data_IF_701827882806
#
_entry.id   IF_701827882806
#
_cell.length_a   1.000
_cell.length_b   1.000
_cell.length_c   1.000
_cell.angle_alpha   90.00
_cell.angle_beta   90.00
_cell.angle_gamma   90.00
#
_symmetry.space_group_name_H-M   'P 1'
#
loop_
_entity.id
_entity.type
_entity.pdbx_description
1 polymer ?
#
# COMPACT_ATOMS: atom_id res chain seq x y z
N UNK A 1 -0.77 9.30 17.43
CA UNK A 1 0.22 9.50 18.55
C UNK A 1 0.44 10.24 19.29
N UNK A 2 -0.10 10.59 20.94
CA UNK A 2 -0.12 11.50 21.65
C UNK A 2 1.74 11.90 22.27
N UNK A 3 2.36 12.41 21.68
CA UNK A 3 3.46 12.81 22.98
C UNK A 3 3.36 14.07 23.41
N UNK A 4 3.34 14.16 24.93
CA UNK A 4 3.57 15.27 25.53
C UNK A 4 4.86 16.27 24.92
N UNK A 5 5.16 17.17 24.52
CA UNK A 5 5.87 18.20 24.47
C UNK A 5 7.27 18.07 25.37
N UNK A 6 6.67 18.00 27.02
CA UNK A 6 7.65 18.15 27.92
C UNK A 6 7.76 17.29 28.54
N UNK A 7 7.99 15.83 27.96
CA UNK A 7 8.43 15.04 28.32
C UNK A 7 9.61 14.11 27.45
N UNK A 8 10.70 13.90 28.46
CA UNK A 8 11.79 13.72 27.10
C UNK A 8 11.81 11.93 27.26
N UNK A 9 12.22 11.50 26.09
CA UNK A 9 12.06 10.26 25.47
C UNK A 9 13.49 9.34 26.44
N UNK A 10 13.96 9.67 26.99
CA UNK A 10 15.34 9.34 27.63
C UNK A 10 14.93 9.85 29.42
N UNK A 11 15.65 8.66 29.74
CA UNK A 11 15.75 9.01 31.64
C UNK A 11 16.50 10.17 31.68
N UNK A 12 16.42 11.06 32.58
CA UNK A 12 17.45 11.96 33.02
C UNK A 12 17.89 11.33 34.22
N UNK A 13 19.27 11.66 33.92
CA UNK A 13 19.84 11.98 35.72
C UNK A 13 20.72 13.32 35.71
N UNK A 14 20.62 13.35 36.66
CA UNK A 14 20.86 14.43 37.58
C UNK A 14 21.90 14.39 38.18
N UNK A 15 23.56 15.02 37.95
CA UNK A 15 24.89 14.57 38.18
C UNK A 15 25.05 15.14 39.48
N UNK A 16 25.76 14.52 40.33
CA UNK A 16 26.30 15.26 41.58
C UNK A 16 26.90 16.90 41.58
N UNK A 17 27.39 17.20 40.14
CA UNK A 17 27.61 18.78 39.92
C UNK A 17 25.84 19.64 39.53
N UNK A 18 25.17 19.53 39.72
CA UNK A 18 24.07 19.92 39.10
C UNK A 18 23.47 19.83 37.83
N UNK A 19 24.56 18.66 37.08
CA UNK A 19 24.48 19.25 35.57
C UNK A 19 22.86 18.27 35.21
N UNK A 20 22.70 18.01 34.03
CA UNK A 20 21.49 17.21 33.68
C UNK A 20 21.95 16.01 32.46
N UNK A 21 22.70 14.54 32.71
CA UNK A 21 22.35 13.96 31.33
C UNK A 21 21.47 12.89 31.05
N UNK A 22 21.56 13.15 30.01
CA UNK A 22 20.62 12.09 29.02
C UNK A 22 20.95 10.18 29.42
N UNK A 23 20.49 9.74 30.26
CA UNK A 23 20.36 8.02 30.20
C UNK A 23 19.60 7.42 28.72
N UNK A 24 19.07 5.98 29.26
CA UNK A 24 18.78 5.18 28.25
C UNK A 24 17.65 5.98 27.98
N UNK A 25 17.32 5.41 26.60
CA UNK A 25 15.53 5.77 26.14
C UNK A 25 14.76 4.87 26.70
N UNK A 26 13.52 5.60 27.36
CA UNK A 26 12.18 4.94 27.66
C UNK A 26 11.22 4.13 26.92
N UNK A 27 11.23 2.83 27.26
CA UNK A 27 10.53 2.26 26.38
C UNK A 27 8.29 3.11 26.81
N UNK A 28 8.56 3.22 27.48
CA UNK A 28 7.12 4.06 28.19
C UNK A 28 6.98 5.17 28.76
N UNK A 29 6.57 6.32 28.14
CA UNK A 29 6.44 7.51 28.55
C UNK A 29 5.56 7.68 30.34
N UNK A 30 6.19 7.81 31.30
CA UNK A 30 6.07 7.97 32.58
C UNK A 30 4.64 8.65 32.84
N UNK A 31 4.82 9.81 32.08
CA UNK A 31 3.17 10.84 32.89
C UNK A 31 2.05 10.29 31.72
N UNK A 32 2.22 9.56 30.92
CA UNK A 32 1.05 9.65 29.91
C UNK A 32 0.52 7.61 30.12
N UNK A 33 1.53 6.94 30.40
CA UNK A 33 1.86 5.53 30.36
C UNK A 33 1.59 4.93 28.82
N UNK A 34 1.98 5.96 28.14
CA UNK A 34 1.74 5.47 26.32
C UNK A 34 3.61 5.01 26.28
N UNK A 35 3.27 4.05 25.69
CA UNK A 35 4.20 3.42 24.41
C UNK A 35 5.47 5.07 23.89
N UNK A 36 6.50 5.03 24.06
CA UNK A 36 7.30 5.90 23.75
C UNK A 36 7.54 5.55 22.08
N UNK A 37 7.22 7.08 21.37
CA UNK A 37 6.97 6.89 19.76
C UNK A 37 8.44 6.48 19.66
N UNK A 38 9.61 6.78 19.88
CA UNK A 38 10.92 6.36 19.32
C UNK A 38 11.19 4.92 19.75
N UNK A 39 10.62 4.44 20.88
CA UNK A 39 10.77 3.12 20.98
C UNK A 39 9.92 2.25 20.03
N UNK A 40 8.45 2.96 19.20
CA UNK A 40 7.89 1.87 18.36
C UNK A 40 8.57 2.25 17.45
N UNK A 41 9.21 3.22 16.41
CA UNK A 41 10.05 3.78 15.57
C UNK A 41 11.11 2.39 15.51
N UNK A 42 11.77 1.81 16.29
CA UNK A 42 12.68 1.42 16.05
C UNK A 42 12.72 -0.20 16.10
N UNK A 43 11.23 -0.33 17.24
CA UNK A 43 11.18 -1.83 17.64
C UNK A 43 10.08 -2.12 16.76
N UNK A 44 9.23 -1.20 16.10
CA UNK A 44 8.24 -1.92 14.98
C UNK A 44 8.48 -1.31 13.60
N UNK A 45 9.57 -1.66 13.04
CA UNK A 45 9.69 -1.09 11.80
C UNK A 45 8.68 -1.95 11.08
N UNK A 46 8.39 -1.17 9.73
CA UNK A 46 7.59 -1.34 8.98
C UNK A 46 7.54 -0.27 7.53
N UNK A 47 7.69 -1.39 6.55
CA UNK A 47 8.50 -1.28 5.40
C UNK A 47 7.01 -1.70 4.29
N UNK A 48 6.85 -0.43 3.33
CA UNK A 48 5.37 -0.41 2.50
C UNK A 48 6.04 -0.18 0.93
N UNK A 49 5.99 -1.02 0.24
CA UNK A 49 6.72 -0.99 -1.28
C UNK A 49 5.82 -1.17 -1.99
N UNK A 50 5.59 0.05 -3.07
CA UNK A 50 4.43 0.00 -3.88
C UNK A 50 4.92 0.32 -5.59
N UNK A 51 5.06 -0.87 -6.13
CA UNK A 51 5.19 -0.27 -8.09
C UNK A 51 3.78 -0.25 -8.52
N UNK A 52 3.70 0.99 -9.17
CA UNK A 52 2.36 1.05 -9.95
C UNK A 52 2.80 1.29 -11.43
N UNK A 53 2.46 0.58 -12.36
CA UNK A 53 2.16 0.83 -13.56
C UNK A 53 0.61 1.60 -13.99
N UNK A 54 0.93 2.80 -14.94
CA UNK A 54 -0.35 2.93 -15.44
C UNK A 54 0.22 4.08 -16.90
N UNK A 55 -0.98 3.49 -17.94
CA UNK A 55 -0.69 3.47 -19.56
C UNK A 55 -2.07 3.57 -20.38
N UNK A 56 -2.06 4.10 -21.19
CA UNK A 56 -3.16 4.38 -22.36
C UNK A 56 -2.60 4.63 -23.57
N UNK A 57 -3.04 4.15 -24.11
CA UNK A 57 -2.86 3.96 -25.88
C UNK A 57 -4.29 4.26 -26.95
N UNK A 58 -3.99 4.90 -27.69
CA UNK A 58 -5.65 5.14 -28.25
C UNK A 58 -5.29 5.27 -29.73
N UNK A 59 -5.76 4.24 -31.20
CA UNK A 59 -5.50 4.30 -32.46
C UNK A 59 -7.25 4.98 -32.34
N UNK A 60 -7.28 5.96 -33.76
CA UNK A 60 -7.85 6.58 -34.02
C UNK A 60 -7.96 6.49 -36.09
N UNK A 61 -8.62 5.86 -36.42
CA UNK A 61 -9.21 5.80 -38.26
C UNK A 61 -10.18 6.72 -38.54
N UNK A 62 -9.85 7.40 -39.63
CA UNK A 62 -11.63 7.67 -40.50
C UNK A 62 -11.17 6.97 -41.85
N UNK A 63 -11.94 6.07 -41.49
CA UNK A 63 -11.98 4.99 -43.23
C UNK A 63 -13.39 5.73 -44.37
N UNK A 64 -13.81 6.75 -43.65
CA UNK A 64 -14.98 7.32 -44.94
C UNK A 64 -15.14 8.61 -44.19
N UNK A 65 -15.58 9.71 -45.22
CA UNK A 65 -15.43 11.59 -44.59
C UNK A 65 -16.97 10.93 -43.96
N UNK A 66 -16.62 11.57 -42.85
CA UNK A 66 -17.74 11.86 -41.12
C UNK A 66 -17.67 10.85 -40.16
N UNK A 67 -17.08 9.22 -40.74
CA UNK A 67 -16.97 8.42 -39.54
C UNK A 67 -15.51 8.57 -38.82
N UNK A 68 -15.67 8.32 -37.98
CA UNK A 68 -14.60 8.36 -37.32
C UNK A 68 -14.52 7.45 -36.17
N UNK A 69 -13.56 6.41 -36.16
CA UNK A 69 -13.63 4.72 -35.37
C UNK A 69 -12.38 5.03 -34.27
N UNK A 70 -12.36 4.57 -32.94
CA UNK A 70 -11.52 5.14 -31.97
C UNK A 70 -11.41 4.15 -31.07
N UNK A 71 -10.40 3.13 -30.85
CA UNK A 71 -9.83 2.13 -29.69
C UNK A 71 -8.68 2.91 -29.16
N UNK A 72 -9.72 2.45 -27.67
CA UNK A 72 -8.77 3.08 -26.72
C UNK A 72 -8.18 2.15 -25.51
N UNK A 73 -7.29 1.98 -25.28
CA UNK A 73 -6.79 0.81 -24.23
C UNK A 73 -6.27 1.55 -22.75
N UNK A 74 -6.43 1.53 -21.69
CA UNK A 74 -5.74 1.85 -20.54
C UNK A 74 -5.67 0.34 -19.28
N UNK A 75 -4.24 0.70 -18.86
CA UNK A 75 -3.57 -0.43 -17.84
C UNK A 75 -3.66 0.62 -16.66
N UNK A 76 -3.82 0.13 -15.89
CA UNK A 76 -3.43 0.54 -14.31
C UNK A 76 -2.96 -0.87 -13.53
N UNK A 77 -2.03 -1.41 -13.02
CA UNK A 77 -1.73 -2.17 -12.44
C UNK A 77 -0.61 -1.86 -11.58
N UNK A 78 -0.76 -2.22 -9.76
CA UNK A 78 -0.04 -2.38 -9.00
C UNK A 78 0.18 -3.61 -8.35
N UNK A 79 1.84 -3.59 -7.80
CA UNK A 79 2.32 -4.44 -6.80
C UNK A 79 2.35 -3.84 -5.40
N UNK A 80 1.86 -4.41 -4.63
CA UNK A 80 1.88 -3.21 -3.10
C UNK A 80 2.55 -4.98 -1.89
N UNK A 81 3.04 -4.55 -1.36
CA UNK A 81 4.23 -5.49 -0.57
C UNK A 81 4.26 -4.44 1.01
N UNK A 82 4.08 -5.11 1.63
CA UNK A 82 3.75 -4.71 3.09
C UNK A 82 3.98 -6.06 4.37
N UNK A 83 5.28 -4.95 4.73
CA UNK A 83 5.74 -6.12 6.29
C UNK A 83 6.23 -4.94 7.11
N UNK A 84 5.68 -5.91 8.43
CA UNK A 84 6.11 -5.44 9.40
C UNK A 84 6.33 -6.18 10.39
N UNK A 85 7.24 -5.39 11.65
CA UNK A 85 8.38 -6.51 12.41
C UNK A 85 7.74 -5.69 13.96
N UNK A 86 8.05 -6.11 15.00
CA UNK A 86 7.83 -6.48 16.40
C UNK A 86 9.15 -7.08 16.68
N UNK A 87 10.45 -6.27 16.98
CA UNK A 87 11.15 -7.18 17.91
C UNK A 87 10.74 -7.60 18.94
N UNK A 88 11.82 -8.84 19.29
CA UNK A 88 11.70 -8.94 20.77
C UNK A 88 12.36 -7.82 21.88
N UNK A 89 11.27 -7.82 22.96
CA UNK A 89 11.89 -6.78 24.24
C UNK A 89 12.08 -7.58 25.11
N UNK A 90 13.58 -7.10 25.90
CA UNK A 90 13.11 -7.33 27.72
C UNK A 90 12.56 -6.77 28.21
N UNK A 91 11.62 -6.01 27.96
CA UNK A 91 10.53 -5.38 28.76
C UNK A 91 9.17 -6.31 28.39
N UNK A 92 9.26 -6.76 30.03
CA UNK A 92 8.02 -8.17 29.98
C UNK A 92 7.73 -9.11 29.37
N UNK A 93 9.04 -9.53 28.93
CA UNK A 93 9.42 -10.96 28.18
C UNK A 93 9.01 -10.83 27.05
N UNK A 94 8.83 -9.37 25.96
CA UNK A 94 7.97 -9.68 24.85
C UNK A 94 8.32 -10.26 23.69
N UNK A 95 8.15 -11.24 23.07
CA UNK A 95 8.74 -12.09 21.69
C UNK A 95 8.09 -11.43 21.01
N UNK A 96 8.78 -11.18 19.92
CA UNK A 96 9.10 -10.34 18.63
C UNK A 96 8.13 -11.31 17.83
N UNK A 97 7.53 -10.54 16.83
CA UNK A 97 6.19 -11.03 15.98
C UNK A 97 6.83 -10.42 14.38
N UNK A 98 6.74 -11.41 13.23
CA UNK A 98 6.91 -10.75 11.82
C UNK A 98 5.42 -10.73 11.22
N UNK A 99 4.99 -10.27 9.98
CA UNK A 99 4.02 -10.26 9.18
C UNK A 99 4.65 -9.64 7.94
N UNK A 100 4.43 -10.48 6.71
CA UNK A 100 4.27 -10.04 5.43
C UNK A 100 2.87 -10.08 4.60
N UNK A 101 2.69 -9.01 3.59
CA UNK A 101 1.60 -9.21 2.99
C UNK A 101 1.87 -8.88 1.35
N UNK A 102 1.50 -9.54 0.37
CA UNK A 102 1.28 -8.88 -0.68
C UNK A 102 -0.04 -9.00 -1.59
N UNK A 103 0.66 -8.10 -2.54
CA UNK A 103 -1.32 -7.85 -3.05
C UNK A 103 -0.47 -6.84 -4.34
N UNK A 104 -1.32 -7.83 -5.53
CA UNK A 104 -1.29 -7.54 -6.56
C UNK A 104 -2.80 -6.90 -7.26
N UNK A 105 -2.85 -5.72 -8.05
CA UNK A 105 -3.75 -5.73 -8.67
C UNK A 105 -3.83 -4.97 -10.02
N UNK A 106 -5.02 -5.69 -10.84
CA UNK A 106 -4.61 -4.76 -12.47
C UNK A 106 -6.03 -4.55 -12.93
N UNK A 107 -5.98 -3.71 -13.73
CA UNK A 107 -7.13 -3.40 -14.57
C UNK A 107 -7.02 -3.35 -15.86
N UNK A 108 -7.54 -3.10 -16.44
CA UNK A 108 -7.56 -3.24 -17.94
C UNK A 108 -8.77 -2.53 -18.59
N UNK A 109 -9.03 -1.32 -19.12
CA UNK A 109 -10.00 -0.93 -19.77
C UNK A 109 -9.88 -0.89 -21.26
N UNK A 110 -11.02 -1.25 -22.06
CA UNK A 110 -10.81 -1.15 -23.82
C UNK A 110 -11.98 -0.22 -24.02
N UNK A 111 -12.11 0.95 -24.39
CA UNK A 111 -13.48 1.66 -25.22
C UNK A 111 -12.64 1.80 -26.23
N UNK A 112 -14.40 1.38 -26.94
CA UNK A 112 -14.06 1.21 -28.34
C UNK A 112 -15.54 2.61 -29.06
N UNK A 113 -15.30 3.67 -29.60
CA UNK A 113 -16.50 4.39 -29.98
C UNK A 113 -16.59 4.72 -31.85
N UNK A 114 -17.33 4.40 -32.49
CA UNK A 114 -17.59 5.09 -33.54
C UNK A 114 -18.50 6.61 -33.34
N UNK A 115 -17.98 7.58 -34.18
CA UNK A 115 -18.66 8.70 -34.70
C UNK A 115 -18.90 8.89 -35.79
N UNK A 116 -20.48 9.53 -36.44
CA UNK A 116 -20.18 9.81 -37.59
C UNK A 116 -20.99 10.89 -37.40
N UNK A 117 -20.44 11.68 -38.33
CA UNK A 117 -20.98 13.18 -38.71
C UNK A 117 -21.35 13.60 -39.81
N UNK A 118 -22.57 13.82 -40.07
CA UNK A 118 -23.18 14.58 -41.30
C UNK A 118 -23.71 16.00 -41.21
N UNK A 119 -23.98 16.47 -42.82
CA UNK A 119 -25.04 17.59 -42.49
C UNK A 119 -25.69 17.50 -43.78
N UNK A 120 -26.80 18.32 -43.91
CA UNK A 120 -27.65 17.85 -44.35
C UNK A 120 -28.79 19.75 -44.62
N UNK A 121 -27.91 19.50 -46.51
CA UNK A 121 -28.34 21.26 -46.88
C UNK A 121 -27.48 22.58 -45.90
N UNK A 122 -26.19 21.83 -45.57
CA UNK A 122 -25.68 22.81 -45.22
C UNK A 122 -25.91 23.31 -43.50
N UNK A 123 -26.77 23.62 -43.16
CA UNK A 123 -27.89 23.65 -42.24
C UNK A 123 -28.16 23.34 -41.21
N UNK A 124 -28.32 22.06 -40.86
CA UNK A 124 -28.02 21.07 -39.97
C UNK A 124 -27.15 20.08 -39.82
N UNK A 125 -26.05 20.29 -38.87
CA UNK A 125 -25.25 19.18 -38.68
C UNK A 125 -25.20 18.29 -37.86
N UNK A 126 -25.30 17.26 -37.90
CA UNK A 126 -25.82 15.74 -36.99
C UNK A 126 -24.66 14.88 -36.91
N UNK A 127 -24.36 14.77 -35.41
CA UNK A 127 -23.32 13.48 -34.89
C UNK A 127 -23.99 12.46 -34.38
N UNK A 128 -24.01 10.89 -34.83
CA UNK A 128 -24.32 9.87 -33.98
C UNK A 128 -23.26 9.58 -33.59
N UNK A 129 -23.01 8.87 -31.99
CA UNK A 129 -21.93 8.15 -31.17
C UNK A 129 -22.51 6.92 -30.74
N UNK A 130 -21.90 5.98 -31.47
CA UNK A 130 -21.77 4.97 -30.30
C UNK A 130 -20.81 4.44 -29.74
N UNK A 131 -20.33 3.77 -28.29
CA UNK A 131 -19.48 3.15 -28.09
C UNK A 131 -19.56 1.91 -26.90
N UNK A 132 -18.92 1.29 -26.79
CA UNK A 132 -18.59 -0.03 -25.81
C UNK A 132 -17.60 0.13 -24.52
N UNK A 133 -17.48 -0.17 -23.66
CA UNK A 133 -16.30 -0.43 -22.66
C UNK A 133 -16.51 -1.82 -22.07
N UNK A 134 -15.59 -2.15 -21.81
CA UNK A 134 -15.04 -3.74 -21.13
C UNK A 134 -13.75 -3.26 -20.54
N UNK A 135 -14.37 -3.48 -18.87
CA UNK A 135 -13.22 -3.49 -17.59
C UNK A 135 -13.00 -4.71 -16.90
N UNK A 136 -12.06 -5.00 -17.12
CA UNK A 136 -10.91 -6.58 -16.65
C UNK A 136 -10.79 -6.38 -15.24
N UNK A 137 -10.95 -6.54 -14.01
CA UNK A 137 -10.34 -6.57 -12.80
C UNK A 137 -9.83 -7.77 -12.58
N UNK A 138 -8.09 -7.80 -12.14
CA UNK A 138 -7.41 -9.13 -11.41
C UNK A 138 -7.32 -8.67 -9.91
N UNK A 139 -6.98 -9.29 -9.16
CA UNK A 139 -6.85 -9.09 -8.35
C UNK A 139 -6.32 -10.56 -7.43
N UNK A 140 -5.27 -10.29 -6.79
CA UNK A 140 -4.50 -11.46 -6.00
C UNK A 140 -3.73 -10.99 -4.73
N UNK A 141 -4.45 -11.44 -3.23
CA UNK A 141 -3.28 -11.43 -2.13
C UNK A 141 -2.96 -12.57 -1.66
N UNK A 142 -1.24 -12.65 -0.86
CA UNK A 142 -0.90 -13.20 0.13
C UNK A 142 -0.12 -12.83 1.13
N UNK A 143 -0.65 -13.53 2.69
CA UNK A 143 -0.07 -12.77 3.71
C UNK A 143 0.12 -14.62 4.56
N UNK A 144 1.44 -14.04 5.45
CA UNK A 144 1.87 -14.57 6.04
C UNK A 144 2.07 -13.98 7.16
N UNK A 145 2.15 -14.51 8.84
CA UNK A 145 2.72 -13.95 10.05
C UNK A 145 3.39 -14.68 10.87
N UNK A 146 4.01 -14.66 11.79
CA UNK A 146 4.70 -15.60 12.68
C UNK A 146 4.90 -14.79 13.87
N UNK A 147 4.85 -15.48 15.06
CA UNK A 147 5.40 -15.16 16.29
C UNK A 147 6.30 -16.11 16.82
N UNK A 148 6.88 -15.99 18.25
CA UNK A 148 7.43 -16.04 19.34
C UNK A 148 9.03 -16.22 18.62
N UNK A 149 9.40 -14.88 17.60
CA UNK A 149 10.63 -14.15 17.42
C UNK A 149 11.48 -14.20 18.33
N UNK A 150 12.97 -14.82 18.77
CA UNK A 150 13.20 -14.72 19.54
C UNK A 150 14.89 -13.74 19.76
N UNK A 151 15.19 -14.13 18.37
CA UNK A 151 16.39 -13.17 17.48
C UNK A 151 16.13 -11.44 17.39
N UNK A 152 16.19 -10.82 17.76
CA UNK A 152 16.15 -9.51 16.85
C UNK A 152 16.75 -9.06 15.69
N UNK A 153 18.14 -9.31 15.70
CA UNK A 153 19.13 -9.37 14.58
C UNK A 153 18.60 -10.11 13.16
N UNK A 154 17.59 -10.92 13.41
CA UNK A 154 17.01 -11.78 12.17
C UNK A 154 15.35 -11.89 11.73
N UNK A 155 14.62 -10.48 12.26
CA UNK A 155 13.26 -10.57 12.13
C UNK A 155 12.76 -11.25 10.94
N UNK A 156 12.78 -12.04 10.51
CA UNK A 156 12.26 -12.98 9.89
C UNK A 156 11.02 -13.72 9.79
N UNK A 157 10.07 -14.00 8.62
CA UNK A 157 8.73 -15.01 8.66
C UNK A 157 9.49 -16.81 9.11
N UNK A 158 10.77 -17.16 8.58
CA UNK A 158 10.94 -18.39 8.69
C UNK A 158 11.79 -18.44 10.52
N UNK A 159 11.74 -17.50 10.95
CA UNK A 159 12.68 -17.40 12.36
C UNK A 159 11.77 -16.70 13.69
N UNK A 160 10.10 -17.41 13.64
CA UNK A 160 9.59 -17.68 14.46
C UNK A 160 8.86 -18.71 14.80
N UNK A 161 8.79 -19.13 15.77
CA UNK A 161 8.28 -20.90 16.01
C UNK A 161 6.38 -20.76 16.19
N UNK A 162 5.87 -20.13 16.40
CA UNK A 162 4.49 -20.01 15.97
C UNK A 162 4.03 -19.41 14.69
N UNK A 163 4.23 -20.38 13.47
CA UNK A 163 3.21 -20.00 12.77
C UNK A 163 1.90 -19.60 12.64
N UNK A 164 1.35 -18.48 11.66
CA UNK A 164 -0.08 -18.40 11.61
C UNK A 164 -0.39 -18.92 10.58
N UNK A 165 -2.20 -19.18 10.70
CA UNK A 165 -2.16 -19.57 9.45
C UNK A 165 -2.03 -18.36 8.57
N UNK A 166 -1.14 -18.86 6.89
CA UNK A 166 -1.74 -17.65 5.86
C UNK A 166 -2.46 -17.46 4.76
N UNK A 167 -3.16 -16.21 4.80
CA UNK A 167 -3.78 -16.29 3.91
C UNK A 167 -3.87 -15.88 2.40
N UNK A 168 -4.57 -16.40 1.60
CA UNK A 168 -4.49 -15.93 0.21
C UNK A 168 -6.37 -16.01 -0.25
N UNK A 169 -6.08 -15.14 -1.28
CA UNK A 169 -7.05 -14.47 -2.27
C UNK A 169 -7.00 -14.00 -4.03
N UNK A 170 -7.81 -14.72 -4.55
CA UNK A 170 -7.61 -14.26 -5.89
C UNK A 170 -9.39 -13.81 -6.62
N UNK A 171 -9.42 -12.69 -7.01
CA UNK A 171 -10.63 -12.14 -7.77
C UNK A 171 -10.44 -12.04 -8.94
N UNK A 172 -11.34 -12.30 -9.69
CA UNK A 172 -11.54 -11.78 -11.41
C UNK A 172 -13.05 -11.01 -11.49
N UNK A 173 -12.75 -9.84 -11.97
CA UNK A 173 -14.70 -9.60 -12.44
C UNK A 173 -13.84 -8.74 -13.99
N UNK A 174 -15.00 -9.03 -14.82
CA UNK A 174 -15.59 -8.30 -15.92
C UNK A 174 -16.48 -7.69 -15.91
N UNK A 175 -16.57 -6.74 -16.05
CA UNK A 175 -17.88 -5.63 -16.69
C UNK A 175 -17.86 -5.07 -18.21
N UNK A 176 -18.91 -5.58 -18.38
CA UNK A 176 -18.99 -4.54 -20.42
C UNK A 176 -20.20 -3.44 -20.25
#
# INVERSE_FOLDING_TARGET
>A
KWAIPYETPYEIIENADGSISYGKRKNILDKIGLWNPYYLLENQPTEKNKIRLYGNAFEEITPIKGLTIRAAQAIDAFDYRYRYVSLPADYNNQKGSASESFQRYSSFTFTNTAEYKFSINEMHNISALVGQESIIYNGSSFGASVDNITDGRLPMLSNGTIPKQPSASKKKKVMN
#
